data_IF_171373937826
#
_entry.id   IF_171373937826
#
_cell.length_a   1.000
_cell.length_b   1.000
_cell.length_c   1.000
_cell.angle_alpha   90.00
_cell.angle_beta   90.00
_cell.angle_gamma   90.00
#
_symmetry.space_group_name_H-M   'P 1'
#
loop_
_entity.id
_entity.type
_entity.pdbx_description
1 polymer ?
#
# COMPACT_ATOMS: atom_id res chain seq x y z
N UNK A 1 18.26 21.13 21.64
CA UNK A 1 18.47 21.05 20.33
C UNK A 1 18.39 19.42 19.69
N UNK A 2 18.99 18.63 20.72
CA UNK A 2 19.16 17.20 20.34
C UNK A 2 18.04 16.76 21.04
N UNK A 3 17.34 16.54 22.00
CA UNK A 3 16.27 16.40 22.67
C UNK A 3 15.34 16.96 22.01
N UNK A 4 14.89 17.85 20.99
CA UNK A 4 13.86 18.16 20.20
C UNK A 4 14.08 17.18 18.50
N UNK A 5 15.34 16.78 18.44
CA UNK A 5 15.65 16.28 17.06
C UNK A 5 15.02 14.61 17.38
N UNK A 6 15.36 14.44 18.74
CA UNK A 6 14.88 12.79 18.64
C UNK A 6 13.67 12.52 18.98
N UNK A 7 13.11 13.24 19.70
CA UNK A 7 11.51 13.51 19.38
C UNK A 7 10.86 13.04 18.46
N UNK A 8 11.60 14.56 17.33
CA UNK A 8 10.81 14.46 15.89
C UNK A 8 10.98 13.15 15.03
N UNK A 9 12.25 12.01 15.32
CA UNK A 9 12.72 11.08 14.90
C UNK A 9 12.18 9.98 15.64
N UNK A 10 11.75 9.78 16.77
CA UNK A 10 10.68 8.80 17.24
C UNK A 10 9.29 9.01 16.41
N UNK A 11 8.65 10.37 16.41
CA UNK A 11 7.52 10.89 15.68
C UNK A 11 7.12 10.03 14.53
N UNK A 12 8.72 10.41 13.95
CA UNK A 12 8.67 9.86 12.38
C UNK A 12 8.86 7.97 12.25
N UNK A 13 9.34 7.44 13.08
CA UNK A 13 9.70 6.34 13.47
C UNK A 13 7.91 5.78 13.25
N UNK A 14 7.21 5.96 14.30
CA UNK A 14 5.58 5.38 14.62
C UNK A 14 5.02 5.84 13.02
N UNK A 15 4.72 6.97 12.52
CA UNK A 15 4.51 6.70 11.01
C UNK A 15 4.88 5.51 10.34
N UNK A 16 6.10 5.54 10.34
CA UNK A 16 6.78 4.64 8.81
C UNK A 16 6.18 3.41 9.67
N UNK A 17 6.18 3.11 10.91
CA UNK A 17 5.83 1.41 11.14
C UNK A 17 4.46 1.79 10.87
N UNK A 18 3.76 2.28 11.13
CA UNK A 18 2.46 2.22 9.94
C UNK A 18 1.63 2.58 9.09
N UNK A 19 2.76 3.28 7.80
CA UNK A 19 3.06 2.71 6.84
C UNK A 19 2.96 1.67 6.50
N UNK A 20 4.16 1.27 6.92
CA UNK A 20 4.48 -0.13 6.38
C UNK A 20 3.27 -1.47 7.30
N UNK A 21 2.84 -1.39 8.31
CA UNK A 21 2.28 -2.28 8.47
C UNK A 21 0.60 -2.31 7.35
N UNK A 22 0.25 -1.26 7.26
CA UNK A 22 -1.03 -0.77 6.56
C UNK A 22 -0.42 -1.47 5.18
N UNK A 23 0.32 -1.03 4.46
CA UNK A 23 1.13 -1.26 3.15
C UNK A 23 1.45 -3.15 2.98
N UNK A 24 1.79 -3.32 4.11
CA UNK A 24 1.76 -5.09 5.15
C UNK A 24 0.78 -5.73 4.48
N UNK A 25 -0.38 -5.21 4.97
CA UNK A 25 -2.13 -6.13 5.18
C UNK A 25 -2.36 -5.79 3.50
N UNK A 26 -1.89 -4.85 2.84
CA UNK A 26 -2.76 -4.68 1.28
C UNK A 26 -1.72 -5.56 0.77
N UNK A 27 -0.74 -5.69 0.47
CA UNK A 27 0.32 -6.71 -0.30
C UNK A 27 -0.40 -8.25 0.16
N UNK A 28 -0.89 -8.63 1.79
CA UNK A 28 -1.24 -9.98 2.04
C UNK A 28 -2.44 -9.90 1.37
N UNK A 29 -3.26 -9.07 1.06
CA UNK A 29 -4.72 -8.84 0.22
C UNK A 29 -4.46 -9.19 -0.97
N UNK A 30 -3.41 -8.55 -1.46
CA UNK A 30 -3.14 -8.41 -3.49
C UNK A 30 -2.78 -9.81 -3.37
N UNK A 31 -1.63 -10.80 -2.63
CA UNK A 31 -1.29 -11.67 -2.91
C UNK A 31 -2.51 -12.97 -3.01
N UNK A 32 -3.44 -12.81 -2.07
CA UNK A 32 -4.82 -13.48 -2.06
C UNK A 32 -5.47 -13.29 -3.24
N UNK A 33 -5.73 -12.36 -3.84
CA UNK A 33 -6.11 -11.74 -5.63
C UNK A 33 -5.68 -12.42 -6.58
N UNK A 34 -3.52 -12.37 -6.70
CA UNK A 34 -3.14 -13.23 -7.34
C UNK A 34 -3.61 -14.67 -7.26
N UNK A 35 -3.25 -15.54 -6.34
CA UNK A 35 -4.06 -16.73 -6.16
C UNK A 35 -5.19 -17.14 -6.77
N UNK A 36 -6.05 -16.43 -6.34
CA UNK A 36 -7.73 -16.69 -6.89
C UNK A 36 -7.63 -17.06 -8.41
N UNK A 37 -6.62 -15.56 -9.17
CA UNK A 37 -6.78 -15.54 -10.50
C UNK A 37 -5.86 -16.71 -10.85
N UNK A 38 -4.86 -17.03 -10.46
CA UNK A 38 -4.07 -18.61 -10.68
C UNK A 38 -4.94 -19.35 -11.13
N UNK A 39 -6.16 -19.41 -10.02
CA UNK A 39 -6.67 -20.39 -10.36
C UNK A 39 -7.93 -21.39 -11.77
N UNK A 40 -8.29 -22.43 -11.21
CA UNK A 40 -8.84 -23.24 -12.45
C UNK A 40 -10.09 -22.91 -12.33
N UNK A 41 -10.63 -21.91 -11.25
CA UNK A 41 -11.87 -21.41 -10.93
C UNK A 41 -11.78 -20.25 -10.38
N UNK A 42 -12.36 -19.31 -10.99
CA UNK A 42 -11.85 -17.46 -10.42
C UNK A 42 -13.49 -17.19 -9.50
N UNK A 43 -13.82 -17.25 -8.60
CA UNK A 43 -14.45 -16.05 -7.97
C UNK A 43 -14.19 -14.33 -8.03
N UNK A 44 -15.09 -14.07 -8.69
CA UNK A 44 -14.83 -12.58 -9.35
C UNK A 44 -15.56 -11.47 -8.45
N UNK A 45 -16.76 -11.89 -7.11
CA UNK A 45 -17.18 -11.67 -6.15
C UNK A 45 -16.03 -11.15 -5.36
N UNK A 46 -15.18 -12.28 -4.82
CA UNK A 46 -13.99 -12.56 -3.80
C UNK A 46 -13.53 -11.47 -4.09
N UNK A 47 -12.72 -11.44 -5.68
CA UNK A 47 -11.63 -10.96 -6.19
C UNK A 47 -12.05 -9.49 -5.59
N UNK A 48 -13.26 -8.51 -6.01
CA UNK A 48 -13.65 -7.53 -5.72
C UNK A 48 -13.75 -6.97 -4.36
N UNK A 49 -13.82 -7.94 -3.54
CA UNK A 49 -14.19 -7.74 -2.58
C UNK A 49 -12.06 -7.64 -1.78
N UNK A 50 -11.74 -8.51 -2.28
CA UNK A 50 -10.31 -8.06 -2.00
C UNK A 50 -9.72 -7.16 -1.87
N UNK A 51 -9.82 -6.79 -3.48
CA UNK A 51 -8.89 -5.59 -4.15
C UNK A 51 -9.90 -4.18 -3.46
N UNK A 52 -10.90 -4.04 -3.07
CA UNK A 52 -11.36 -2.96 -2.29
C UNK A 52 -10.93 -3.30 -0.69
N UNK A 53 -10.68 -4.15 -0.53
CA UNK A 53 -9.71 -4.24 1.51
C UNK A 53 -8.40 -3.64 1.05
N UNK A 54 -8.12 -4.36 0.07
CA UNK A 54 -6.43 -3.70 0.33
C UNK A 54 -6.36 -2.15 -0.16
N UNK A 55 -7.53 -1.89 -1.17
CA UNK A 55 -7.34 -0.36 -1.13
C UNK A 55 -7.70 0.40 -0.30
N UNK A 56 -8.79 -0.05 0.94
CA UNK A 56 -8.74 0.72 2.03
C UNK A 56 -7.42 0.80 2.92
N UNK A 57 -6.62 -0.26 3.35
CA UNK A 57 -5.32 -0.18 3.51
C UNK A 57 -4.36 0.36 3.45
N UNK A 58 -3.87 0.27 1.55
CA UNK A 58 -3.11 1.73 0.89
C UNK A 58 -4.24 2.76 1.22
N UNK A 59 -5.03 3.55 1.09
CA UNK A 59 -5.77 4.61 1.74
C UNK A 59 -4.98 5.04 2.78
N UNK A 60 -5.17 4.04 3.66
CA UNK A 60 -4.40 4.65 5.54
C UNK A 60 -3.09 5.20 4.49
N UNK A 61 -2.52 4.07 4.76
CA UNK A 61 -0.87 4.24 4.61
C UNK A 61 -0.33 5.92 3.55
N UNK A 62 -1.53 5.95 2.70
CA UNK A 62 -0.91 7.21 1.61
C UNK A 62 -1.21 8.37 2.26
N UNK A 63 -2.41 8.45 3.30
CA UNK A 63 -2.66 9.37 3.67
C UNK A 63 -1.29 9.44 4.80
N UNK A 64 -0.94 9.05 5.81
CA UNK A 64 0.04 9.05 6.83
C UNK A 64 1.54 9.76 5.81
N UNK A 65 1.48 8.96 4.78
CA UNK A 65 2.64 9.88 3.86
C UNK A 65 2.23 11.29 3.33
N UNK A 66 1.41 10.89 2.39
CA UNK A 66 0.97 12.49 2.20
C UNK A 66 0.87 13.41 3.20
N UNK A 67 0.23 13.40 4.02
CA UNK A 67 0.63 14.32 5.55
C UNK A 67 1.67 14.67 5.95
N UNK A 68 2.48 13.91 5.90
CA UNK A 68 4.47 14.14 5.83
C UNK A 68 4.80 14.84 4.89
N UNK A 69 4.60 14.75 3.55
CA UNK A 69 5.18 15.02 2.91
C UNK A 69 4.44 16.84 2.05
N UNK A 70 3.31 16.99 2.85
CA UNK A 70 2.41 18.55 2.82
C UNK A 70 3.31 19.14 4.02
N UNK A 71 3.69 18.52 4.86
CA UNK A 71 4.22 19.61 6.50
C UNK A 71 5.79 19.26 5.78
N UNK A 72 6.56 18.58 4.81
CA UNK A 72 7.57 19.08 4.43
C UNK A 72 6.98 20.56 3.86
N UNK A 73 6.91 20.22 2.66
CA UNK A 73 6.39 21.54 1.59
C UNK A 73 6.12 22.65 2.13
N UNK A 74 5.40 22.73 3.18
CA UNK A 74 4.82 24.47 4.33
C UNK A 74 6.19 24.46 5.23
N UNK A 75 7.10 23.78 5.05
CA UNK A 75 8.31 24.57 5.07
C UNK A 75 8.47 23.73 6.87
N UNK A 76 8.13 22.52 7.30
CA UNK A 76 8.30 22.19 8.74
C UNK A 76 9.74 20.98 8.36
N UNK A 77 10.26 21.41 9.41
CA UNK A 77 11.82 20.15 9.53
C UNK A 77 11.65 18.84 9.93
N UNK A 78 11.82 17.76 8.64
CA UNK A 78 11.63 16.68 8.84
C UNK A 78 12.80 16.02 8.49
N UNK A 79 13.18 15.08 10.20
CA UNK A 79 14.54 14.67 10.16
C UNK A 79 14.75 13.61 8.95
N UNK A 80 15.97 13.24 8.65
CA UNK A 80 15.98 11.90 7.70
C UNK A 80 16.20 10.60 8.42
N UNK A 81 15.54 9.89 7.56
CA UNK A 81 15.29 8.36 8.46
C UNK A 81 15.38 7.37 7.20
N UNK A 82 16.41 6.29 7.17
CA UNK A 82 16.38 5.42 6.38
C UNK A 82 14.99 4.47 6.59
N UNK A 83 14.25 4.04 7.18
CA UNK A 83 12.88 4.06 8.04
C UNK A 83 11.65 4.63 7.31
N UNK A 84 12.09 5.91 7.08
CA UNK A 84 10.66 6.60 6.45
C UNK A 84 11.02 6.33 5.02
N UNK A 85 12.27 6.53 4.59
CA UNK A 85 12.17 6.16 3.08
C UNK A 85 11.91 5.10 2.76
N UNK A 86 12.22 3.43 3.28
CA UNK A 86 11.67 2.44 3.27
C UNK A 86 10.43 2.36 3.55
N UNK A 87 9.87 2.97 4.23
CA UNK A 87 8.15 3.01 4.72
C UNK A 87 7.38 3.35 2.70
N UNK A 88 7.92 4.23 2.63
CA UNK A 88 7.35 5.21 1.27
C UNK A 88 7.62 4.34 0.26
N UNK A 89 9.14 3.72 0.31
CA UNK A 89 9.17 3.00 -1.11
C UNK A 89 8.23 1.46 -0.70
N UNK A 90 8.25 1.15 0.36
CA UNK A 90 7.41 0.15 0.44
C UNK A 90 5.85 0.13 0.19
N UNK A 91 5.08 1.36 0.34
CA UNK A 91 3.93 1.79 0.21
C UNK A 91 3.82 1.82 -1.42
N UNK A 92 4.73 2.83 -2.36
CA UNK A 92 4.73 2.74 -3.50
C UNK A 92 4.65 1.63 -4.23
N UNK A 93 5.67 0.47 -3.99
CA UNK A 93 5.74 -0.76 -4.50
C UNK A 93 4.55 -1.26 -4.91
N UNK A 94 3.48 -1.30 -3.05
CA UNK A 94 2.33 -1.90 -3.18
C UNK A 94 0.95 -1.67 -3.61
N UNK A 95 1.41 -0.11 -3.73
CA UNK A 95 0.12 0.52 -4.75
C UNK A 95 0.29 0.34 -6.36
N UNK A 96 1.91 0.10 -6.57
CA UNK A 96 1.60 -0.76 -7.87
C UNK A 96 1.03 -1.88 -8.62
N UNK A 97 1.48 -2.69 -7.21
CA UNK A 97 0.82 -3.93 -7.31
C UNK A 97 -0.61 -4.22 -6.76
N UNK A 98 -1.15 -3.26 -6.40
CA UNK A 98 -2.36 -3.14 -6.26
C UNK A 98 -2.75 -2.61 -7.88
N UNK A 99 -2.72 -1.38 -8.46
CA UNK A 99 -2.98 -1.06 -9.62
C UNK A 99 -3.07 -2.39 -10.54
N UNK A 100 -1.71 -3.24 -10.63
CA UNK A 100 -1.38 -4.36 -11.04
C UNK A 100 -2.55 -4.85 -11.08
N UNK A 101 -3.22 -5.50 -10.25
CA UNK A 101 -3.91 -6.44 -9.59
C UNK A 101 -5.47 -6.32 -10.15
N UNK A 102 -5.30 -5.24 -9.72
CA UNK A 102 -6.80 -4.38 -10.63
C UNK A 102 -6.93 -4.46 -11.54
N UNK A 103 -6.04 -4.36 -12.90
CA UNK A 103 -5.88 -4.68 -14.41
C UNK A 103 -6.39 -6.30 -14.94
N UNK A 104 -5.46 -6.70 -14.03
CA UNK A 104 -5.14 -7.91 -14.33
C UNK A 104 -6.73 -8.85 -14.24
N UNK A 105 -7.92 -8.29 -13.47
CA UNK A 105 -8.98 -9.08 -13.19
C UNK A 105 -9.96 -8.95 -14.67
N UNK A 106 -10.02 -7.72 -15.22
CA UNK A 106 -11.09 -7.39 -16.39
C UNK A 106 -10.21 -8.17 -17.58
N UNK A 107 -8.84 -8.78 -17.50
CA UNK A 107 -7.95 -9.29 -18.94
C UNK A 107 -7.98 -10.90 -18.06
N UNK A 108 -8.35 -11.67 -16.91
CA UNK A 108 -8.62 -12.59 -17.06
C UNK A 108 -10.13 -13.29 -17.28
N UNK A 109 -10.94 -11.87 -16.49
CA UNK A 109 -12.37 -12.46 -16.84
C UNK A 109 -12.38 -12.44 -18.48
N UNK A 110 -12.40 -11.40 -19.42
CA UNK A 110 -12.42 -11.86 -20.67
C UNK A 110 -12.18 -13.45 -21.33
N UNK A 111 -10.14 -13.63 -20.87
CA UNK A 111 -9.53 -14.81 -20.97
C UNK A 111 -10.49 -16.57 -21.00
N UNK A 112 -11.22 -16.14 -19.30
CA UNK A 112 -11.80 -17.49 -19.44
C UNK A 112 -13.72 -17.55 -19.84
N UNK A 113 -14.09 -16.18 -20.07
CA UNK A 113 -15.46 -16.17 -20.96
C UNK A 113 -15.30 -16.84 -22.22
N UNK A 114 -13.76 -16.41 -23.53
CA UNK A 114 -13.60 -16.89 -24.43
C UNK A 114 -13.75 -18.85 -23.95
N UNK A 115 -13.24 -19.31 -23.01
CA UNK A 115 -12.97 -20.63 -23.05
C UNK A 115 -14.68 -21.13 -22.70
N UNK A 116 -15.74 -20.90 -22.30
CA UNK A 116 -16.48 -21.22 -22.06
C UNK A 116 -17.64 -21.23 -23.72
#
# INVERSE_FOLDING_TARGET
>A
MEAKEETLRENLNLISMQVILHAGNARDTIMKVFDLLAGDTVDFEQLHQLLHDARQEITIAHKNQTDMLQREANGEYIPYSVLFGHAQDTLMTIQSELIMAEKLVPVFKSLKEEKS
#
